data_IF_417064715954
#
_entry.id   IF_417064715954
#
_cell.length_a   1.000
_cell.length_b   1.000
_cell.length_c   1.000
_cell.angle_alpha   90.00
_cell.angle_beta   90.00
_cell.angle_gamma   90.00
#
_symmetry.space_group_name_H-M   'P 1'
#
loop_
_entity.id
_entity.type
_entity.pdbx_description
1 polymer ?
#
# COMPACT_ATOMS: atom_id res chain seq x y z
N UNK A 1 -2.31 -22.58 2.92
CA UNK A 1 -1.59 -22.02 4.04
C UNK A 1 -1.03 -22.42 4.89
N UNK A 2 -0.79 -23.62 5.62
CA UNK A 2 -0.48 -23.89 7.16
C UNK A 2 0.43 -22.83 7.86
N UNK A 3 -0.58 -22.36 8.79
CA UNK A 3 0.70 -21.31 9.73
C UNK A 3 1.47 -22.40 10.34
N UNK A 4 2.67 -21.24 10.71
CA UNK A 4 4.07 -22.63 11.22
C UNK A 4 3.50 -23.12 12.71
N UNK A 5 3.77 -24.13 13.31
CA UNK A 5 3.69 -24.45 14.75
C UNK A 5 4.03 -23.87 15.86
N UNK A 6 5.10 -23.04 15.90
CA UNK A 6 5.78 -21.99 16.50
C UNK A 6 5.02 -20.93 16.84
N UNK A 7 4.29 -20.37 15.45
CA UNK A 7 3.28 -19.14 15.56
C UNK A 7 2.11 -19.58 16.35
N UNK A 8 1.82 -20.40 15.85
CA UNK A 8 0.50 -21.04 16.49
C UNK A 8 0.56 -21.43 18.36
N UNK A 9 1.89 -21.69 18.57
CA UNK A 9 1.97 -22.00 20.11
C UNK A 9 1.94 -20.40 20.93
N UNK A 10 2.62 -19.60 20.07
CA UNK A 10 3.21 -17.94 20.29
C UNK A 10 1.54 -17.45 20.90
N UNK A 11 0.48 -17.70 19.57
CA UNK A 11 -0.68 -17.33 19.47
C UNK A 11 -1.60 -17.25 21.01
N UNK A 12 -1.38 -18.43 21.69
CA UNK A 12 -2.03 -19.05 22.83
C UNK A 12 -1.74 -18.26 23.92
N UNK A 13 -1.03 -17.66 24.20
CA UNK A 13 -0.14 -16.32 24.73
C UNK A 13 -0.61 -15.42 24.44
N UNK A 14 -0.40 -15.19 23.24
CA UNK A 14 -1.08 -13.29 23.15
C UNK A 14 -2.31 -13.40 22.29
N UNK A 15 -3.23 -13.90 22.69
CA UNK A 15 -5.00 -14.09 21.68
C UNK A 15 -5.49 -12.98 22.32
N UNK A 16 -4.75 -12.69 23.34
CA UNK A 16 -5.92 -10.78 24.01
C UNK A 16 -5.01 -9.75 23.71
N UNK A 17 -3.82 -9.76 22.82
CA UNK A 17 -2.88 -8.83 22.02
C UNK A 17 -3.21 -8.22 20.65
N UNK A 18 -3.96 -6.82 20.75
CA UNK A 18 -4.47 -6.33 19.71
C UNK A 18 -3.81 -5.38 18.80
N UNK A 19 -3.67 -5.41 17.56
CA UNK A 19 -2.47 -4.43 16.68
C UNK A 19 -2.93 -3.08 17.33
N UNK A 20 -2.31 -2.10 17.20
CA UNK A 20 -2.32 -0.48 17.13
C UNK A 20 -3.22 0.08 15.53
N UNK A 21 -4.73 -0.09 16.01
CA UNK A 21 -5.39 0.66 15.13
C UNK A 21 -5.30 2.15 15.16
N UNK A 22 -4.85 2.70 15.96
CA UNK A 22 -5.02 3.87 15.59
C UNK A 22 -3.56 4.61 14.63
N UNK A 23 -2.39 3.66 14.75
CA UNK A 23 -1.37 3.75 14.37
C UNK A 23 -1.84 3.34 12.44
N UNK A 24 -2.90 2.55 12.36
CA UNK A 24 -3.08 1.84 10.83
C UNK A 24 -3.94 3.31 10.42
N UNK A 25 -4.36 3.86 10.81
CA UNK A 25 -5.52 4.72 10.94
C UNK A 25 -5.07 5.71 10.42
N UNK A 26 -3.60 6.31 11.27
CA UNK A 26 -3.03 7.72 11.13
C UNK A 26 -2.20 7.38 9.40
N UNK A 27 -1.80 6.31 9.55
CA UNK A 27 -1.10 5.72 7.89
C UNK A 27 -1.99 5.43 7.04
N UNK A 28 -3.15 5.52 7.46
CA UNK A 28 -4.42 5.41 6.23
C UNK A 28 -5.06 6.44 5.32
N UNK A 29 -4.86 7.38 6.78
CA UNK A 29 -5.31 9.38 6.27
C UNK A 29 -3.77 9.89 5.62
N UNK A 30 -2.99 9.46 5.79
CA UNK A 30 -1.59 10.18 5.38
C UNK A 30 -1.53 10.20 3.84
N UNK A 31 -1.55 8.54 3.89
CA UNK A 31 -1.31 7.78 2.42
C UNK A 31 -2.63 8.02 1.63
N UNK A 32 -3.49 8.38 1.91
CA UNK A 32 -4.99 8.54 1.07
C UNK A 32 -4.98 9.85 0.49
N UNK A 33 -4.59 11.01 1.87
CA UNK A 33 -4.36 12.31 1.70
C UNK A 33 -3.60 12.65 0.63
N UNK A 34 -1.85 12.23 0.50
CA UNK A 34 -0.95 12.84 0.23
C UNK A 34 -1.03 11.92 -1.21
N UNK A 35 -1.99 10.63 -1.55
CA UNK A 35 -2.20 10.46 -3.22
C UNK A 35 -2.99 10.84 -3.68
N UNK A 36 -4.12 11.15 -2.78
CA UNK A 36 -5.30 12.15 -4.04
C UNK A 36 -4.68 13.36 -4.03
N UNK A 37 -3.82 14.40 -3.50
CA UNK A 37 -3.38 15.38 -3.62
C UNK A 37 -2.80 15.83 -4.76
N UNK A 38 -1.57 14.34 -5.22
CA UNK A 38 -0.98 13.67 -6.24
C UNK A 38 -1.55 14.30 -6.82
N UNK A 39 -3.00 13.57 -7.19
CA UNK A 39 -3.61 13.89 -8.51
C UNK A 39 -4.24 12.30 -9.00
N UNK A 40 -3.58 11.10 -8.00
CA UNK A 40 -3.98 9.86 -8.04
C UNK A 40 -5.33 9.25 -7.83
N UNK A 41 -5.90 8.63 -8.41
CA UNK A 41 -7.57 8.44 -7.85
C UNK A 41 -7.67 6.70 -6.80
N UNK A 42 -7.93 7.64 -5.46
CA UNK A 42 -7.77 6.48 -4.75
C UNK A 42 -8.88 5.95 -4.45
N UNK A 43 -9.45 4.63 -4.39
CA UNK A 43 -10.52 4.08 -3.36
C UNK A 43 -10.46 3.92 -1.93
N UNK A 44 -11.35 5.11 -0.98
CA UNK A 44 -11.55 4.69 -0.27
C UNK A 44 -11.32 3.39 0.79
N UNK A 45 -10.88 3.87 1.57
CA UNK A 45 -10.73 2.25 2.55
C UNK A 45 -11.42 2.27 3.61
N UNK A 46 -12.28 0.97 3.46
CA UNK A 46 -13.31 1.01 4.49
C UNK A 46 -13.00 -0.44 5.72
N UNK A 47 -11.69 -0.62 5.18
CA UNK A 47 -11.43 -1.79 5.88
C UNK A 47 -10.39 -2.44 5.95
N UNK A 48 -9.45 -3.64 6.70
CA UNK A 48 -8.41 -4.17 5.97
C UNK A 48 -7.10 -3.41 6.33
N UNK A 49 -6.01 -3.20 5.52
CA UNK A 49 -4.80 -2.08 5.35
C UNK A 49 -5.01 -2.13 3.88
N UNK A 50 -5.52 -2.33 3.26
CA UNK A 50 -5.02 -2.14 2.08
C UNK A 50 -5.74 -0.99 1.49
N UNK A 51 -4.83 0.17 0.46
CA UNK A 51 -5.67 1.00 -0.29
C UNK A 51 -4.74 0.75 -2.04
N UNK A 52 -6.66 0.67 -2.52
CA UNK A 52 -6.52 0.69 -4.01
C UNK A 52 -6.04 1.60 -4.77
N UNK A 53 -5.31 1.91 -5.46
CA UNK A 53 -5.18 3.18 -6.25
C UNK A 53 -4.82 2.88 -7.48
N UNK A 54 -5.79 3.48 -8.90
CA UNK A 54 -5.65 4.00 -10.02
C UNK A 54 -4.26 4.24 -10.48
N UNK A 55 -3.88 3.57 -11.55
CA UNK A 55 -2.71 3.81 -12.42
C UNK A 55 -3.29 4.76 -13.27
N UNK A 56 -2.37 5.95 -13.25
CA UNK A 56 -3.01 7.19 -14.86
C UNK A 56 -3.34 6.65 -16.01
N UNK A 57 -2.32 5.31 -16.41
CA UNK A 57 -2.36 4.62 -17.97
C UNK A 57 -3.26 3.37 -18.06
N UNK A 58 -3.47 3.04 -16.80
CA UNK A 58 -4.60 1.89 -16.96
C UNK A 58 -3.03 0.62 -16.81
N UNK A 59 -1.48 0.67 -17.00
CA UNK A 59 -0.64 -0.41 -16.92
C UNK A 59 -0.54 -0.82 -15.45
N UNK A 60 -0.65 -0.96 -14.68
CA UNK A 60 -0.46 -0.96 -13.13
C UNK A 60 1.11 -2.27 -13.21
N UNK A 61 1.26 -2.76 -14.33
CA UNK A 61 2.31 -3.79 -14.45
C UNK A 61 3.60 -3.04 -14.35
N UNK A 62 3.37 -2.28 -15.38
CA UNK A 62 4.94 -1.50 -15.86
C UNK A 62 4.56 -0.06 -15.20
N UNK A 63 3.40 0.04 -14.26
CA UNK A 63 3.79 1.21 -13.50
C UNK A 63 4.51 0.91 -12.42
N UNK A 64 4.80 -0.60 -11.63
CA UNK A 64 5.14 -0.95 -10.58
C UNK A 64 6.80 -1.12 -11.24
N UNK A 65 6.82 -1.57 -12.36
CA UNK A 65 8.23 -2.25 -12.88
C UNK A 65 9.27 -0.96 -12.71
N UNK A 66 8.42 0.57 -13.34
CA UNK A 66 9.22 1.63 -13.44
C UNK A 66 9.50 2.11 -12.05
N UNK A 67 8.10 2.22 -11.16
CA UNK A 67 7.86 2.57 -9.55
C UNK A 67 9.29 1.28 -8.82
N UNK A 68 10.05 0.27 -9.26
CA UNK A 68 10.81 -0.18 -8.73
C UNK A 68 12.20 -0.08 -9.25
N UNK A 69 12.37 0.32 -10.32
CA UNK A 69 13.78 0.33 -10.97
C UNK A 69 14.66 1.86 -11.21
N UNK A 70 13.15 2.61 -11.32
CA UNK A 70 13.57 4.05 -11.44
C UNK A 70 13.56 5.04 -9.59
N UNK A 71 13.00 4.09 -8.56
CA UNK A 71 12.23 5.00 -7.39
C UNK A 71 12.65 3.63 -6.55
N UNK A 72 13.39 2.38 -6.19
CA UNK A 72 13.20 2.04 -5.56
C UNK A 72 12.61 1.70 -4.38
N UNK A 73 10.66 1.85 -5.37
CA UNK A 73 9.40 1.79 -4.79
C UNK A 73 8.63 0.55 -4.78
N UNK A 74 8.54 0.02 -4.26
CA UNK A 74 7.95 -1.87 -4.33
C UNK A 74 6.42 -1.10 -4.20
N UNK A 75 5.62 -1.86 -5.00
CA UNK A 75 4.14 -1.39 -5.17
C UNK A 75 4.21 -2.70 -5.52
N UNK A 76 2.23 -3.35 -5.63
CA UNK A 76 1.86 -4.19 -6.15
C UNK A 76 0.85 -4.20 -7.26
N UNK A 77 1.05 -4.72 -8.25
CA UNK A 77 0.21 -4.45 -9.24
C UNK A 77 -1.28 -5.30 -9.33
N UNK A 78 -2.30 -4.76 -9.05
CA UNK A 78 -3.72 -5.64 -9.06
C UNK A 78 -4.17 -6.61 -9.79
N UNK A 79 -3.63 -6.85 -11.23
CA UNK A 79 -3.57 -7.79 -12.11
C UNK A 79 -3.66 -8.97 -11.32
N UNK A 80 -2.78 -9.59 -10.51
CA UNK A 80 -2.47 -10.45 -9.92
C UNK A 80 -3.65 -10.91 -9.16
N UNK A 81 -4.67 -10.08 -9.12
CA UNK A 81 -6.03 -10.31 -8.31
C UNK A 81 -7.11 -9.58 -9.06
N UNK A 82 -7.18 -10.09 -10.18
CA UNK A 82 -8.39 -9.97 -10.80
C UNK A 82 -8.78 -8.30 -11.02
N UNK A 83 -8.05 -7.33 -10.89
CA UNK A 83 -8.25 -6.13 -10.13
C UNK A 83 -7.25 -5.12 -11.35
N UNK A 84 -7.11 -5.28 -12.98
CA UNK A 84 -5.83 -4.61 -13.15
C UNK A 84 -6.58 -2.80 -13.41
N UNK A 85 -5.12 -2.66 -13.73
CA UNK A 85 -5.40 -0.70 -13.87
C UNK A 85 -5.56 -0.23 -12.17
N UNK A 86 -4.75 -1.32 -11.56
CA UNK A 86 -4.87 -0.67 -9.90
C UNK A 86 -3.74 -0.65 -9.59
N UNK A 87 -3.07 -0.32 -8.18
CA UNK A 87 -1.91 -0.82 -7.41
C UNK A 87 -2.92 -1.01 -5.83
N UNK A 88 -2.23 -2.02 -5.31
CA UNK A 88 -3.03 -2.37 -4.07
C UNK A 88 -1.59 -1.91 -2.93
N UNK A 89 -1.55 -1.01 -2.15
CA UNK A 89 -0.82 -0.65 -1.61
C UNK A 89 -1.09 -0.79 -0.23
N UNK A 90 -0.29 -1.47 0.67
CA UNK A 90 -0.66 -1.56 1.93
C UNK A 90 -0.23 -0.83 3.05
N UNK A 91 -0.75 -0.20 4.06
CA UNK A 91 -0.92 0.78 4.49
C UNK A 91 -0.41 0.04 6.59
N UNK A 92 0.13 -1.04 6.69
CA UNK A 92 0.61 -1.74 7.54
C UNK A 92 2.35 -1.61 7.72
N UNK A 93 2.79 -0.86 7.75
CA UNK A 93 4.04 -0.53 7.08
C UNK A 93 4.35 0.74 8.77
N UNK A 94 5.79 0.86 8.70
CA UNK A 94 6.19 2.22 9.29
C UNK A 94 5.77 3.49 8.81
N UNK A 95 5.22 4.54 9.55
CA UNK A 95 5.06 5.82 9.33
C UNK A 95 5.78 6.52 8.44
N UNK A 96 7.04 6.48 9.16
CA UNK A 96 8.68 6.77 8.34
C UNK A 96 8.51 6.21 7.19
N UNK A 97 8.50 4.73 7.00
CA UNK A 97 7.74 4.47 5.61
C UNK A 97 7.56 5.28 4.52
N UNK A 98 6.10 4.98 4.70
CA UNK A 98 4.84 6.24 4.19
C UNK A 98 5.59 7.40 3.80
N UNK A 99 6.32 8.09 4.55
CA UNK A 99 6.86 9.50 4.43
C UNK A 99 7.81 9.68 3.46
N UNK A 100 8.66 8.40 3.50
CA UNK A 100 10.02 8.25 1.92
C UNK A 100 9.63 7.66 1.40
N UNK A 101 8.00 7.04 1.19
CA UNK A 101 7.70 6.78 -0.51
C UNK A 101 6.68 7.69 -0.85
N UNK A 102 6.61 8.98 -0.36
CA UNK A 102 5.18 9.93 -1.18
C UNK A 102 6.52 10.81 -2.14
N UNK A 103 7.47 11.32 -1.90
CA UNK A 103 8.13 11.76 -3.50
C UNK A 103 8.68 11.22 -4.53
N UNK A 104 8.56 9.78 -3.82
CA UNK A 104 8.47 8.44 -5.22
C UNK A 104 7.34 8.81 -6.05
N UNK A 105 5.89 8.25 -5.43
CA UNK A 105 5.12 8.62 -5.31
C UNK A 105 4.61 10.12 -6.54
N UNK A 106 5.07 11.02 -6.29
CA UNK A 106 5.41 12.17 -6.82
C UNK A 106 5.83 11.84 -8.03
N UNK A 107 7.26 12.13 -7.99
CA UNK A 107 8.04 11.72 -9.15
C UNK A 107 7.26 11.13 -10.16
N UNK A 108 6.92 9.53 -9.85
CA UNK A 108 6.22 8.75 -11.16
C UNK A 108 5.26 9.73 -11.58
N UNK A 109 4.45 10.50 -11.23
CA UNK A 109 3.11 11.35 -11.09
C UNK A 109 3.21 12.39 -11.99
N UNK A 110 4.64 12.61 -12.22
CA UNK A 110 4.59 13.99 -12.97
C UNK A 110 5.23 13.61 -14.59
N UNK A 111 5.43 12.29 -14.74
CA UNK A 111 5.91 11.70 -15.84
C UNK A 111 4.30 11.72 -16.59
N UNK A 112 3.56 11.34 -16.06
CA UNK A 112 2.24 10.95 -16.67
C UNK A 112 1.50 12.14 -16.73
N UNK A 113 2.18 13.80 -16.42
CA UNK A 113 1.31 14.74 -17.03
C UNK A 113 1.75 14.96 -18.53
#
# INVERSE_FOLDING_TARGET
>A
VCPPTLVQLALQRCADVRPDLAAYDANRRLLYRELTQMGYECIPPQGAFYLFVRVPDGDDVAFSQRAKLEHDLLVVPSTAFHCPGFLRLSYCVSHDMILRSLPAFRAIREKYQ
#
